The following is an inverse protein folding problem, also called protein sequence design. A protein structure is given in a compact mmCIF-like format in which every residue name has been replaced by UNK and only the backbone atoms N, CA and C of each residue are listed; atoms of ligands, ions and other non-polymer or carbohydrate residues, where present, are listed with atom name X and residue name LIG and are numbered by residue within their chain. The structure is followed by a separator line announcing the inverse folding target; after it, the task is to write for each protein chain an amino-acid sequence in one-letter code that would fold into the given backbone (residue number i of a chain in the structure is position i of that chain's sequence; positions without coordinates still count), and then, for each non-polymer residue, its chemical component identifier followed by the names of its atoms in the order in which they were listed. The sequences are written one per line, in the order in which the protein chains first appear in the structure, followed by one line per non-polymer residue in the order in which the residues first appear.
data_IF_618262941390
#
_entry.id   IF_618262941390
#
_cell.length_a   1.000
_cell.length_b   1.000
_cell.length_c   1.000
_cell.angle_alpha   90.00
_cell.angle_beta   90.00
_cell.angle_gamma   90.00
#
_symmetry.space_group_name_H-M   'P 1'
#
loop_
_entity.id
_entity.type
_entity.pdbx_description
1 polymer ?
#
# COMPACT_ATOMS: atom_id res chain seq x y z
N UNK A 1 0.46 10.46 5.61
CA UNK A 1 0.60 9.68 6.75
C UNK A 1 2.00 10.55 7.62
N UNK A 2 1.88 10.02 8.85
CA UNK A 2 2.60 10.26 9.96
C UNK A 2 2.89 8.85 10.76
N UNK A 3 4.00 9.45 11.20
CA UNK A 3 4.80 8.42 11.90
C UNK A 3 5.78 9.04 13.04
N UNK A 4 5.41 7.95 14.66
CA UNK A 4 6.51 8.35 15.28
C UNK A 4 6.96 7.50 16.29
N UNK A 5 8.50 8.00 16.83
CA UNK A 5 8.96 6.85 17.40
C UNK A 5 9.58 7.79 18.75
N UNK A 6 9.53 7.45 20.12
CA UNK A 6 9.50 8.41 20.84
C UNK A 6 11.32 8.46 21.06
N UNK A 7 11.79 9.76 21.32
CA UNK A 7 13.24 10.73 21.16
C UNK A 7 13.52 10.62 19.84
N UNK A 8 12.87 10.66 18.85
CA UNK A 8 13.44 11.14 17.73
C UNK A 8 12.65 12.05 16.85
N UNK A 9 13.06 12.52 15.73
CA UNK A 9 12.39 13.50 14.72
C UNK A 9 11.12 12.67 14.20
N UNK A 10 9.76 13.37 14.53
CA UNK A 10 8.56 12.90 13.51
C UNK A 10 8.67 12.53 12.40
N UNK A 11 8.07 11.69 11.29
CA UNK A 11 8.32 11.42 10.39
C UNK A 11 7.12 11.92 9.32
N UNK A 12 6.81 12.02 8.38
CA UNK A 12 5.56 12.32 7.55
C UNK A 12 5.74 12.07 5.89
N UNK A 13 4.72 11.55 5.04
CA UNK A 13 4.25 11.15 3.84
C UNK A 13 4.54 12.37 2.80
N UNK A 14 5.56 12.52 1.99
CA UNK A 14 5.31 13.28 1.10
C UNK A 14 5.43 12.50 -0.84
N UNK A 15 5.18 13.24 -1.60
CA UNK A 15 5.25 12.54 -3.42
C UNK A 15 6.85 12.29 -3.32
N UNK A 16 7.56 12.62 -2.79
CA UNK A 16 9.32 12.15 -3.12
C UNK A 16 9.59 11.08 -1.80
N UNK A 17 8.96 10.76 -1.11
CA UNK A 17 8.42 9.91 0.08
C UNK A 17 8.71 10.47 1.59
N UNK A 18 9.55 9.48 2.75
CA UNK A 18 9.04 10.27 3.98
C UNK A 18 10.42 10.88 4.01
N UNK A 19 10.11 12.05 4.98
CA UNK A 19 10.68 13.30 5.12
C UNK A 19 10.34 13.43 7.10
N UNK A 20 11.67 13.73 7.41
CA UNK A 20 11.74 13.87 9.21
C UNK A 20 11.44 15.55 9.14
N UNK A 21 10.66 15.85 10.26
CA UNK A 21 10.14 17.00 11.36
C UNK A 21 11.03 16.90 12.55
N UNK A 22 12.38 17.28 12.21
CA UNK A 22 13.52 17.65 13.59
C UNK A 22 12.96 18.59 14.51
N UNK A 23 11.97 19.38 14.19
CA UNK A 23 10.94 20.02 15.57
C UNK A 23 10.03 19.13 16.55
N UNK A 24 9.27 18.46 16.25
CA UNK A 24 8.44 17.32 16.50
C UNK A 24 9.51 16.03 17.21
N UNK A 25 9.00 15.93 18.26
CA UNK A 25 9.09 14.06 18.48
C UNK A 25 7.88 13.61 18.62
N UNK A 26 7.86 12.24 19.12
CA UNK A 26 6.86 11.57 19.18
C UNK A 26 5.15 11.99 19.65
N UNK A 27 3.97 11.66 19.21
CA UNK A 27 2.91 11.88 20.39
C UNK A 27 1.93 10.76 20.33
N UNK A 28 1.54 11.17 21.03
CA UNK A 28 0.11 10.04 22.02
C UNK A 28 -1.07 9.80 21.76
N UNK A 29 -1.02 11.46 22.03
CA UNK A 29 -2.38 11.73 21.78
C UNK A 29 -3.44 12.07 20.67
N UNK A 30 -4.38 11.73 19.98
CA UNK A 30 -5.04 11.21 19.04
C UNK A 30 -5.10 12.88 18.29
N UNK A 31 -5.25 13.86 19.56
CA UNK A 31 -5.52 15.15 19.37
C UNK A 31 -4.38 16.29 18.60
N UNK A 32 -3.36 15.58 19.53
CA UNK A 32 -2.02 16.30 18.94
C UNK A 32 -1.49 15.53 17.55
N UNK A 33 -1.96 14.58 17.48
CA UNK A 33 -1.21 14.05 15.57
C UNK A 33 -2.68 14.18 15.12
N UNK A 34 -3.42 14.73 15.13
CA UNK A 34 -4.26 15.03 14.47
C UNK A 34 -4.07 16.74 14.26
N UNK A 35 -3.55 17.45 14.87
CA UNK A 35 -3.23 18.60 15.01
C UNK A 35 -1.69 19.03 14.30
N UNK A 36 -0.77 18.21 14.34
CA UNK A 36 0.38 17.72 13.64
C UNK A 36 -0.14 17.31 12.17
N UNK A 37 -0.59 16.90 11.94
CA UNK A 37 -1.37 16.11 10.45
C UNK A 37 -2.03 17.79 9.71
N UNK A 38 -2.35 18.37 10.63
CA UNK A 38 -2.95 19.63 10.09
C UNK A 38 -1.71 20.91 9.74
N UNK A 39 -0.93 20.79 10.46
CA UNK A 39 0.66 21.53 10.45
C UNK A 39 1.51 21.27 9.03
N UNK A 40 1.76 19.86 8.81
CA UNK A 40 2.11 18.76 7.76
C UNK A 40 1.39 19.02 6.44
N UNK A 41 0.04 19.35 6.53
CA UNK A 41 -0.70 19.09 5.11
C UNK A 41 -1.36 20.03 5.35
N UNK A 42 -1.60 21.48 5.34
CA UNK A 42 -2.16 22.69 5.24
C UNK A 42 -3.27 22.42 4.07
N UNK A 43 -2.53 22.63 3.20
CA UNK A 43 -3.26 22.79 1.36
C UNK A 43 -4.63 21.13 1.61
N UNK A 44 -4.65 19.71 2.70
CA UNK A 44 -5.36 18.79 2.68
C UNK A 44 -6.15 18.74 4.26
N UNK A 45 -7.46 19.09 3.87
CA UNK A 45 -8.80 19.28 4.71
C UNK A 45 -8.40 18.44 5.91
N UNK A 46 -7.44 18.19 6.48
CA UNK A 46 -7.41 17.06 7.67
C UNK A 46 -8.66 17.47 8.84
N UNK A 47 -9.70 16.00 8.79
CA UNK A 47 -10.94 16.32 9.64
C UNK A 47 -10.70 14.79 10.59
N UNK A 48 -9.62 13.97 10.53
CA UNK A 48 -9.64 12.79 11.54
C UNK A 48 -8.38 12.21 10.69
N UNK A 49 -7.61 11.32 12.07
CA UNK A 49 -6.82 10.56 12.02
C UNK A 49 -7.02 9.36 12.44
N UNK A 50 -6.44 8.13 12.01
CA UNK A 50 -6.33 6.50 12.19
C UNK A 50 -4.70 6.02 11.86
N UNK A 51 -4.55 5.12 12.69
CA UNK A 51 -3.93 4.25 12.44
C UNK A 51 -3.77 3.03 11.74
N UNK A 52 -2.77 2.53 11.03
CA UNK A 52 -2.69 2.12 9.81
C UNK A 52 -3.08 0.35 10.02
N UNK A 53 -3.29 -0.05 8.73
CA UNK A 53 -3.67 -1.75 9.33
C UNK A 53 -2.91 -2.18 9.14
N UNK A 54 -1.29 -1.87 8.32
CA UNK A 54 -0.37 -2.28 8.11
C UNK A 54 1.32 -1.43 8.74
N UNK A 55 1.81 -2.32 8.46
CA UNK A 55 3.15 -1.81 9.29
C UNK A 55 4.02 -1.43 7.49
N UNK A 56 4.79 0.05 8.17
CA UNK A 56 5.67 0.40 7.39
C UNK A 56 6.90 0.37 7.54
N UNK A 57 7.69 -0.01 6.14
CA UNK A 57 9.18 0.56 6.34
C UNK A 57 9.84 1.65 6.16
N UNK A 58 10.45 2.35 6.93
CA UNK A 58 10.67 3.63 7.01
C UNK A 58 12.32 3.72 6.98
N UNK A 59 12.88 3.62 5.54
CA UNK A 59 14.31 4.52 5.38
C UNK A 59 14.85 5.60 6.12
N UNK A 60 15.89 5.43 5.90
CA UNK A 60 16.45 6.79 6.62
C UNK A 60 16.28 7.73 7.48
N UNK A 61 15.45 7.29 8.90
CA UNK A 61 15.25 7.86 9.93
C UNK A 61 15.94 8.48 11.12
N UNK A 62 16.12 9.44 11.09
CA UNK A 62 16.80 10.38 12.21
C UNK A 62 16.90 9.49 13.43
N UNK A 63 18.51 9.44 13.96
CA UNK A 63 18.30 8.80 15.34
C UNK A 63 18.14 10.04 16.30
N UNK A 64 18.57 11.51 16.32
CA UNK A 64 18.92 11.99 16.88
C UNK A 64 19.15 13.79 16.14
N UNK A 65 19.77 14.80 16.65
CA UNK A 65 19.77 15.89 15.82
C UNK A 65 21.70 15.75 15.31
N UNK A 66 22.10 14.31 15.11
CA UNK A 66 23.15 14.28 14.45
C UNK A 66 22.44 13.76 12.89
N UNK A 67 23.25 13.48 11.89
CA UNK A 67 23.33 12.68 10.88
C UNK A 67 23.21 10.78 10.10
N UNK A 68 23.31 10.66 11.53
CA UNK A 68 22.90 9.15 11.46
C UNK A 68 21.73 8.63 11.76
N UNK A 69 21.12 7.62 10.86
CA UNK A 69 19.80 7.43 10.50
C UNK A 69 19.32 5.75 10.17
N UNK A 70 18.48 5.76 10.28
CA UNK A 70 18.44 4.11 10.63
C UNK A 70 16.88 3.92 9.95
N UNK A 71 16.87 2.42 9.31
CA UNK A 71 15.60 2.30 8.89
C UNK A 71 14.62 1.34 10.09
N UNK A 72 13.67 1.95 10.10
CA UNK A 72 12.44 1.13 10.81
C UNK A 72 11.24 0.33 10.44
N UNK A 73 10.79 -0.09 10.98
CA UNK A 73 9.52 -0.81 10.67
C UNK A 73 8.01 -0.54 12.11
N UNK A 74 7.70 0.24 11.53
CA UNK A 74 6.47 1.52 12.47
C UNK A 74 4.99 1.22 11.75
N UNK A 75 3.79 1.00 12.60
CA UNK A 75 2.83 1.49 12.32
C UNK A 75 2.58 3.31 12.35
N UNK A 76 2.33 3.85 10.82
CA UNK A 76 2.05 4.86 10.66
C UNK A 76 1.09 5.68 11.43
N UNK A 77 0.52 6.65 11.54
CA UNK A 77 -1.02 7.33 11.21
C UNK A 77 -1.51 8.05 9.97
N UNK A 78 -2.91 7.59 9.91
CA UNK A 78 -3.02 7.90 8.35
C UNK A 78 -4.10 9.75 8.77
N UNK A 79 -3.53 10.86 7.76
CA UNK A 79 -4.16 11.81 8.07
C UNK A 79 -5.27 11.69 7.13
N UNK A 80 -6.45 12.15 7.31
CA UNK A 80 -7.84 11.40 6.59
C UNK A 80 -8.34 13.03 6.60
N UNK A 81 -8.42 13.55 5.09
CA UNK A 81 -9.03 14.30 4.44
C UNK A 81 -10.92 14.63 4.42
N UNK A 82 -11.36 15.33 4.98
CA UNK A 82 -12.80 15.27 4.71
C UNK A 82 -13.34 14.79 4.72
N UNK A 83 -15.02 14.76 3.55
CA UNK A 83 -15.67 13.73 3.76
C UNK A 83 -15.55 12.47 3.58
N UNK A 84 -15.36 11.65 4.68
CA UNK A 84 -14.45 10.30 5.23
C UNK A 84 -14.91 8.85 3.95
N UNK A 85 -14.09 8.87 3.39
CA UNK A 85 -14.47 8.06 1.90
C UNK A 85 -13.43 6.64 2.57
N UNK A 86 -14.56 5.26 2.29
CA UNK A 86 -13.47 4.18 2.98
C UNK A 86 -12.07 3.89 1.96
N UNK A 87 -11.50 3.20 2.36
CA UNK A 87 -10.41 2.63 1.79
C UNK A 87 -10.75 1.68 0.61
N UNK A 88 -9.90 1.46 -1.03
CA UNK A 88 -10.48 0.55 -1.84
C UNK A 88 -9.45 -0.75 -1.08
N UNK A 89 -10.52 -1.68 -0.66
CA UNK A 89 -9.83 -3.19 -0.27
C UNK A 89 -9.51 -3.71 -1.27
N UNK A 90 -8.24 -4.38 -1.92
CA UNK A 90 -7.75 -5.65 -2.83
C UNK A 90 -8.40 -6.97 -2.72
N UNK A 91 -9.10 -7.46 -3.45
CA UNK A 91 -10.34 -8.70 -3.26
C UNK A 91 -9.35 -9.95 -4.26
N UNK A 92 -8.22 -10.32 -3.49
CA UNK A 92 -7.50 -11.28 -4.54
C UNK A 92 -8.65 -12.66 -4.59
N UNK A 93 -7.93 -13.40 -5.33
CA UNK A 93 -8.89 -14.75 -6.35
C UNK A 93 -9.38 -15.56 -4.66
N UNK A 94 -10.15 -16.21 -5.03
CA UNK A 94 -10.87 -16.91 -3.50
C UNK A 94 -10.39 -16.65 -2.50
N UNK A 95 -10.81 -14.89 -2.39
CA UNK A 95 -10.92 -14.27 -1.50
C UNK A 95 -12.62 -14.13 -1.28
N UNK A 96 -13.14 -13.79 -0.37
CA UNK A 96 -14.74 -12.41 -0.16
C UNK A 96 -14.35 -11.54 0.45
N UNK A 97 -14.99 -10.79 0.14
CA UNK A 97 -15.07 -9.01 0.97
C UNK A 97 -16.85 -9.05 1.55
N UNK A 98 -16.56 -8.67 2.72
CA UNK A 98 -17.81 -8.29 3.49
C UNK A 98 -17.62 -7.06 4.38
N UNK A 99 -18.80 -6.61 5.04
CA UNK A 99 -18.64 -5.91 5.96
C UNK A 99 -19.46 -5.37 7.71
N UNK A 100 -19.20 -4.77 8.09
CA UNK A 100 -20.40 -4.44 9.47
C UNK A 100 -20.09 -3.33 9.65
N UNK A 101 -21.56 -2.68 9.55
CA UNK A 101 -21.69 -1.48 10.41
C UNK A 101 -23.05 -1.36 11.52
N UNK A 102 -22.65 -0.95 12.44
CA UNK A 102 -23.64 -0.02 13.53
C UNK A 102 -23.61 1.24 13.72
N UNK A 103 -24.15 2.06 13.81
CA UNK A 103 -24.46 3.80 13.58
C UNK A 103 -24.55 3.70 15.69
N UNK A 104 -24.80 2.77 16.18
CA UNK A 104 -24.69 3.02 17.49
C UNK A 104 -23.43 2.82 18.48
N UNK A 105 -22.47 1.93 17.37
CA UNK A 105 -21.45 1.87 17.68
C UNK A 105 -20.07 2.67 17.55
N UNK A 106 -19.15 2.92 18.08
CA UNK A 106 -18.35 4.03 17.24
C UNK A 106 -16.83 3.23 18.38
N UNK A 107 -16.10 3.07 18.11
CA UNK A 107 -14.84 2.37 18.24
C UNK A 107 -13.76 2.32 17.45
N UNK A 108 -12.76 2.16 18.23
CA UNK A 108 -11.52 2.33 17.08
C UNK A 108 -10.96 1.17 16.49
N UNK A 109 -9.52 1.46 15.69
CA UNK A 109 -8.80 0.53 15.15
C UNK A 109 -9.03 -1.01 15.61
N UNK A 110 -8.07 -1.07 16.82
CA UNK A 110 -7.88 -2.15 16.95
C UNK A 110 -9.52 -3.08 17.52
N UNK A 111 -10.48 -2.74 17.91
CA UNK A 111 -11.91 -3.07 18.05
C UNK A 111 -12.43 -3.65 16.50
N UNK A 112 -11.98 -2.91 15.65
CA UNK A 112 -12.53 -3.60 14.48
C UNK A 112 -11.61 -4.30 13.75
N UNK A 113 -10.52 -4.34 14.10
CA UNK A 113 -9.60 -5.39 13.56
C UNK A 113 -9.76 -6.71 13.90
N UNK A 114 -10.02 -6.75 15.31
CA UNK A 114 -10.65 -8.00 16.09
C UNK A 114 -12.04 -8.51 15.21
N UNK A 115 -13.09 -7.64 15.10
CA UNK A 115 -14.14 -7.77 14.74
C UNK A 115 -14.39 -8.56 13.11
N UNK A 116 -12.88 -8.23 12.60
CA UNK A 116 -13.28 -8.58 11.36
C UNK A 116 -12.47 -10.04 10.88
N UNK A 117 -11.32 -9.96 12.43
CA UNK A 117 -10.32 -11.10 12.09
C UNK A 117 -11.77 -12.21 12.52
N UNK A 118 -12.16 -12.35 13.37
CA UNK A 118 -13.47 -13.09 14.19
C UNK A 118 -14.45 -13.61 13.29
N UNK A 119 -15.12 -12.81 12.37
CA UNK A 119 -15.59 -13.01 11.58
C UNK A 119 -14.86 -13.75 10.30
N UNK A 120 -13.88 -13.21 9.79
CA UNK A 120 -13.26 -14.62 8.97
C UNK A 120 -12.77 -15.88 9.44
N UNK A 121 -12.55 -16.05 10.94
CA UNK A 121 -12.19 -17.42 11.47
C UNK A 121 -13.22 -18.61 11.84
N UNK A 122 -14.74 -17.42 11.84
CA UNK A 122 -16.11 -18.22 12.08
C UNK A 122 -16.47 -18.72 10.45
N UNK A 123 -15.99 -18.48 9.89
CA UNK A 123 -16.21 -19.30 8.38
C UNK A 123 -14.38 -20.30 8.19
N UNK A 124 -13.65 -20.30 8.78
CA UNK A 124 -12.56 -21.34 8.54
C UNK A 124 -11.81 -20.56 7.77
N UNK A 125 -11.77 -19.34 7.39
CA UNK A 125 -10.81 -18.44 6.96
C UNK A 125 -9.60 -17.67 7.34
N UNK A 126 -8.65 -16.74 6.90
CA UNK A 126 -8.25 -15.41 7.44
C UNK A 126 -8.66 -13.94 7.40
N UNK A 127 -8.26 -13.26 8.11
CA UNK A 127 -8.40 -11.74 7.75
C UNK A 127 -7.19 -11.34 7.06
N UNK A 128 -7.31 -11.22 5.22
CA UNK A 128 -6.40 -10.70 4.30
C UNK A 128 -6.22 -9.48 4.41
N UNK A 129 -7.30 -8.44 4.78
CA UNK A 129 -7.06 -7.22 5.05
C UNK A 129 -8.41 -6.36 5.48
N UNK A 130 -8.72 -4.79 5.98
CA UNK A 130 -9.47 -4.33 6.41
C UNK A 130 -9.71 -3.06 6.76
N UNK A 131 -10.75 -2.40 6.41
CA UNK A 131 -10.76 -0.96 6.01
C UNK A 131 -11.73 -0.29 7.49
N UNK A 132 -11.61 0.61 7.66
CA UNK A 132 -12.51 1.17 8.78
C UNK A 132 -14.06 1.70 8.17
N UNK A 133 -15.07 2.26 8.44
CA UNK A 133 -16.45 2.55 7.87
C UNK A 133 -17.01 3.68 8.62
N UNK A 134 -16.87 4.68 8.25
CA UNK A 134 -18.19 6.31 8.68
C UNK A 134 -17.40 6.86 9.71
N UNK A 135 -16.62 7.54 9.63
CA UNK A 135 -16.32 8.32 10.86
C UNK A 135 -17.53 8.56 11.65
N UNK A 136 -17.34 8.19 13.00
CA UNK A 136 -18.13 8.85 13.93
C UNK A 136 -17.49 9.74 15.42
N UNK A 137 -16.14 9.72 15.72
CA UNK A 137 -15.19 10.57 16.35
C UNK A 137 -13.81 10.49 15.88
N UNK A 138 -13.13 11.22 16.61
CA UNK A 138 -11.74 11.49 16.32
C UNK A 138 -11.01 9.85 16.80
N UNK A 139 -10.33 9.34 15.80
CA UNK A 139 -10.12 7.71 15.29
C UNK A 139 -10.64 6.72 15.90
N UNK A 140 -12.53 7.21 15.75
CA UNK A 140 -13.19 6.11 15.94
C UNK A 140 -14.37 6.28 14.57
N UNK A 141 -15.27 4.85 14.41
CA UNK A 141 -15.78 4.48 13.51
C UNK A 141 -16.69 3.72 13.74
N UNK A 142 -17.73 3.52 13.11
CA UNK A 142 -19.02 3.18 13.33
C UNK A 142 -19.37 1.72 12.35
N UNK A 143 -18.31 1.36 12.09
CA UNK A 143 -18.18 -0.14 10.96
C UNK A 143 -17.03 -0.79 10.57
N UNK A 144 -16.88 -1.57 10.09
CA UNK A 144 -15.18 -1.95 9.12
C UNK A 144 -15.52 -3.15 8.23
N UNK A 145 -15.06 -2.67 7.39
CA UNK A 145 -15.05 -3.59 5.36
C UNK A 145 -13.79 -4.74 5.63
N UNK A 146 -14.13 -5.93 5.16
CA UNK A 146 -12.58 -6.74 5.45
C UNK A 146 -12.90 -7.76 4.33
N UNK A 147 -11.50 -8.52 4.07
CA UNK A 147 -11.58 -8.94 3.24
C UNK A 147 -10.85 -10.81 3.70
N UNK A 148 -11.30 -11.94 3.35
CA UNK A 148 -11.30 -13.36 4.22
C UNK A 148 -10.93 -13.74 2.69
N UNK A 149 -9.87 -14.59 3.23
CA UNK A 149 -8.99 -15.71 2.50
C UNK A 149 -8.68 -16.77 2.64
N UNK A 150 -8.95 -17.82 1.72
CA UNK A 150 -9.15 -19.45 2.29
C UNK A 150 -7.21 -19.55 3.35
N UNK A 151 -7.37 -20.64 4.03
CA UNK A 151 -5.98 -20.80 4.91
C UNK A 151 -4.94 -21.49 3.66
N UNK A 152 -3.94 -21.11 3.98
CA UNK A 152 -3.21 -21.77 3.05
C UNK A 152 -2.79 -23.87 3.12
N UNK A 153 -3.76 -24.14 3.95
CA UNK A 153 -3.92 -25.68 4.06
C UNK A 153 -5.08 -26.07 3.30
N UNK A 154 -4.57 -27.11 2.21
CA UNK A 154 -5.85 -27.89 1.65
C UNK A 154 -6.00 -27.68 -0.21
N UNK A 155 -4.94 -26.52 -0.31
CA UNK A 155 -4.51 -27.11 -1.94
C UNK A 155 -3.81 -28.42 -2.28
N UNK A 156 -4.59 -29.61 -2.44
CA UNK A 156 -3.81 -30.38 -2.90
C UNK A 156 -3.59 -30.25 -4.09
N UNK A 157 -2.67 -29.79 -5.08
CA UNK A 157 -2.54 -29.36 -6.19
C UNK A 157 -3.19 -30.43 -7.77
N UNK A 158 -4.13 -30.34 -7.85
CA UNK A 158 -4.54 -31.29 -8.24
C UNK A 158 -4.16 -30.57 -10.01
N UNK A 159 -2.82 -31.21 -10.82
CA UNK A 159 -2.33 -30.70 -11.92
C UNK A 159 -3.76 -30.56 -13.24
N UNK A 160 -4.21 -29.84 -13.67
CA UNK A 160 -5.09 -29.53 -14.75
C UNK A 160 -5.09 -31.00 -15.55
N UNK A 161 -6.30 -31.57 -15.78
CA UNK A 161 -6.67 -32.59 -16.39
C UNK A 161 -6.58 -32.20 -18.05
N UNK A 162 -5.76 -32.86 -19.04
CA UNK A 162 -5.61 -32.39 -20.11
C UNK A 162 -6.61 -32.38 -21.13
N UNK A 163 -8.26 -32.18 -20.62
CA UNK A 163 -9.16 -33.04 -21.58
C UNK A 163 -10.37 -31.34 -21.67
N UNK A 164 -9.55 -30.37 -21.29
CA UNK A 164 -10.43 -28.85 -21.80
C UNK A 164 -10.01 -27.80 -22.58
N UNK A 165 -9.75 -28.74 -24.07
CA UNK A 165 -9.36 -28.19 -25.02
C UNK A 165 -10.65 -27.84 -25.64
N UNK A 166 -11.20 -26.34 -26.05
CA UNK A 166 -12.09 -26.41 -27.01
C UNK A 166 -11.50 -26.36 -28.48
N UNK A 167 -12.34 -27.54 -29.09
CA UNK A 167 -12.21 -27.48 -30.58
C UNK A 167 -12.77 -25.96 -31.08
N UNK A 168 -11.99 -25.22 -31.69
CA UNK A 168 -12.11 -24.80 -33.33
C UNK A 168 -11.15 -23.79 -33.11
N UNK A 169 -9.96 -23.59 -33.70
CA UNK A 169 -9.31 -22.50 -34.05
C UNK A 169 -8.53 -23.28 -35.66
N UNK A 170 -9.09 -23.02 -36.29
CA UNK A 170 -9.07 -23.44 -38.08
C UNK A 170 -7.87 -22.43 -38.50
N UNK A 171 -7.22 -23.26 -39.22
CA UNK A 171 -6.06 -22.70 -39.88
C UNK A 171 -6.07 -22.00 -41.09
N UNK A 172 -6.07 -20.69 -41.00
CA UNK A 172 -6.00 -20.52 -43.07
C UNK A 172 -4.91 -19.02 -42.99
N UNK A 173 -3.88 -19.00 -42.90
CA UNK A 173 -2.99 -18.36 -44.44
C UNK A 173 -1.40 -19.12 -43.75
N UNK A 174 -0.98 -19.90 -45.31
CA UNK A 174 -0.18 -19.58 -45.91
C UNK A 174 0.24 -18.34 -46.66
N UNK A 175 1.25 -18.14 -46.94
CA UNK A 175 2.35 -18.33 -46.94
C UNK A 175 3.33 -16.90 -48.05
N UNK A 176 4.53 -16.89 -47.91
CA UNK A 176 4.96 -16.14 -49.19
C UNK A 176 6.41 -15.39 -48.54
N UNK A 177 7.41 -16.08 -48.98
CA UNK A 177 8.60 -15.74 -48.43
C UNK A 177 9.64 -14.92 -49.68
N UNK A 178 9.96 -14.12 -49.58
CA UNK A 178 10.89 -13.56 -50.57
C UNK A 178 12.51 -12.88 -49.74
N UNK A 179 13.30 -13.31 -50.01
CA UNK A 179 14.95 -12.98 -49.76
C UNK A 179 15.36 -11.88 -50.43
N UNK A 180 16.02 -10.98 -50.06
CA UNK A 180 17.17 -10.42 -51.11
C UNK A 180 18.23 -9.57 -49.58
N UNK A 181 19.37 -10.19 -50.07
CA UNK A 181 21.02 -9.85 -49.46
C UNK A 181 21.01 -8.74 -49.93
N UNK A 182 22.07 -7.93 -48.57
CA UNK A 182 22.52 -7.13 -48.80
C UNK A 182 24.08 -7.05 -48.02
N UNK A 183 25.50 -7.62 -48.57
CA UNK A 183 26.20 -7.80 -47.40
C UNK A 183 27.09 -6.41 -48.20
N UNK A 184 28.49 -6.75 -47.61
CA UNK A 184 29.45 -5.31 -47.84
C UNK A 184 29.38 -3.55 -47.72
N UNK A 185 30.50 -3.15 -46.88
CA UNK A 185 31.70 -3.02 -46.81
C UNK A 185 31.89 -2.03 -45.79
N UNK A 186 32.97 -2.33 -44.88
CA UNK A 186 34.51 -2.48 -44.62
C UNK A 186 35.05 -1.32 -44.28
N UNK A 187 35.90 -1.31 -43.06
CA UNK A 187 36.39 -0.56 -42.17
C UNK A 187 37.40 0.84 -43.56
N UNK A 188 37.26 1.95 -42.64
CA UNK A 188 38.99 2.47 -42.64
C UNK A 188 38.75 3.53 -41.13
N UNK A 189 39.83 3.32 -40.67
CA UNK A 189 40.15 4.29 -39.68
C UNK A 189 40.90 5.62 -39.93
N UNK A 190 41.17 6.66 -39.51
CA UNK A 190 42.19 7.38 -39.51
C UNK A 190 42.24 9.15 -40.00
N UNK A 191 42.01 9.75 -39.51
CA UNK A 191 43.27 10.32 -38.74
C UNK A 191 43.30 12.36 -39.16
N UNK A 192 43.45 12.84 -38.05
CA UNK A 192 44.07 14.14 -38.08
C UNK A 192 43.54 15.43 -38.00
N UNK A 193 42.93 16.18 -36.79
CA UNK A 193 43.55 17.12 -35.95
C UNK A 193 42.84 18.54 -36.22
N UNK A 194 42.88 18.95 -35.14
CA UNK A 194 43.38 21.06 -34.37
C UNK A 194 42.18 21.51 -35.36
N UNK A 195 41.54 22.81 -34.18
CA UNK A 195 42.06 23.01 -33.13
C UNK A 195 40.68 24.26 -32.66
N UNK A 196 41.26 24.35 -31.14
CA UNK A 196 40.70 25.71 -30.67
C UNK A 196 39.54 26.53 -30.49
N UNK A 197 38.47 26.63 -29.73
CA UNK A 197 38.25 27.50 -28.03
C UNK A 197 37.39 27.34 -27.74
#
# INVERSE_FOLDING_TARGET
MVAFICRKPAMYLVESGWKADKSTDCLDRLEDILAYCKVIYPEENITNVVESSYLVTIPNWPLDKSDRQHTHRVRPYRCLPGGFQSDALLVPQHCAFDHRHDQAVCEGFSHWNVVADEACKKRGTHLESFGLLLNCKLGQFSGVEYVCCPNETETSYQPPQSDDKPDDWQNSSEEEDEDYDDDDDDDSADNFYWSIL
#
